data_IF_558489222044
#
_entry.id   IF_558489222044
#
_cell.length_a   1.000
_cell.length_b   1.000
_cell.length_c   1.000
_cell.angle_alpha   90.00
_cell.angle_beta   90.00
_cell.angle_gamma   90.00
#
_symmetry.space_group_name_H-M   'P 1'
#
loop_
_entity.id
_entity.type
_entity.pdbx_description
1 polymer ?
#
# COMPACT_ATOMS: atom_id res chain seq x y z
N UNK A 1 41.92 -5.54 -19.01
CA UNK A 1 40.95 -4.15 -18.60
C UNK A 1 39.92 -4.88 -17.72
N UNK A 2 39.50 -4.20 -16.68
CA UNK A 2 38.07 -4.52 -16.27
C UNK A 2 36.92 -3.48 -16.92
N UNK A 3 36.05 -4.77 -17.47
CA UNK A 3 34.71 -3.90 -18.08
C UNK A 3 34.27 -2.67 -17.02
N UNK A 4 34.01 -1.81 -17.77
CA UNK A 4 33.29 -0.19 -17.28
C UNK A 4 31.78 -0.80 -16.39
N UNK A 5 31.84 -0.43 -15.16
CA UNK A 5 30.29 -1.04 -14.83
C UNK A 5 29.29 -0.44 -15.50
N UNK A 6 28.99 0.79 -16.75
CA UNK A 6 27.96 0.97 -17.14
C UNK A 6 28.12 0.12 -18.26
N UNK A 7 28.55 -0.47 -19.21
CA UNK A 7 28.93 -1.71 -20.15
C UNK A 7 28.16 -3.10 -19.74
N UNK A 8 28.72 -3.38 -17.88
CA UNK A 8 27.75 -4.51 -17.30
C UNK A 8 26.53 -4.58 -17.25
N UNK A 9 26.20 -3.11 -16.62
CA UNK A 9 24.76 -2.53 -17.01
C UNK A 9 23.88 -2.72 -18.10
N UNK A 10 24.44 -2.18 -19.10
CA UNK A 10 23.44 -2.67 -20.60
C UNK A 10 23.95 -3.78 -20.35
N UNK A 11 24.79 -4.58 -20.33
CA UNK A 11 24.70 -6.30 -20.62
C UNK A 11 23.53 -6.83 -20.19
N UNK A 12 23.05 -6.51 -18.65
CA UNK A 12 22.21 -7.07 -17.91
C UNK A 12 20.82 -6.54 -18.73
N UNK A 13 20.55 -5.15 -19.04
CA UNK A 13 19.32 -4.50 -19.31
C UNK A 13 19.24 -5.75 -20.35
N UNK A 14 20.06 -5.67 -21.55
CA UNK A 14 19.85 -6.23 -23.12
C UNK A 14 19.46 -7.83 -22.58
N UNK A 15 19.93 -8.54 -21.98
CA UNK A 15 19.35 -9.97 -21.66
C UNK A 15 18.43 -10.05 -20.92
N UNK A 16 17.96 -9.04 -19.69
CA UNK A 16 16.92 -9.64 -18.83
C UNK A 16 15.20 -8.90 -20.13
N UNK A 17 16.10 -7.76 -20.52
CA UNK A 17 14.97 -7.46 -22.00
C UNK A 17 14.12 -8.30 -22.38
N UNK A 18 15.32 -8.96 -23.23
CA UNK A 18 15.20 -10.23 -24.11
C UNK A 18 14.87 -11.08 -23.25
N UNK A 19 14.59 -11.68 -22.41
CA UNK A 19 14.14 -12.68 -21.42
C UNK A 19 12.76 -12.53 -21.29
N UNK A 20 12.75 -10.94 -20.72
CA UNK A 20 10.87 -11.12 -20.56
C UNK A 20 10.12 -10.45 -21.87
N UNK A 21 10.41 -10.31 -22.77
CA UNK A 21 9.95 -10.11 -24.09
C UNK A 21 9.89 -11.10 -24.81
N UNK A 22 10.68 -12.53 -24.82
CA UNK A 22 10.50 -13.75 -24.88
C UNK A 22 9.07 -14.40 -24.76
N UNK A 23 9.56 -14.10 -23.28
CA UNK A 23 7.86 -14.92 -22.26
C UNK A 23 6.90 -13.76 -22.79
N UNK A 24 6.77 -12.75 -22.92
CA UNK A 24 5.49 -12.01 -23.13
C UNK A 24 5.22 -12.30 -24.33
N UNK A 25 6.15 -12.36 -25.46
CA UNK A 25 5.28 -13.00 -27.23
C UNK A 25 5.17 -14.26 -26.75
N UNK A 26 5.55 -15.76 -26.39
CA UNK A 26 5.78 -16.53 -25.95
C UNK A 26 3.84 -17.09 -25.53
N UNK A 27 3.59 -16.44 -24.49
CA UNK A 27 2.32 -15.71 -23.90
C UNK A 27 1.05 -15.06 -24.26
N UNK A 28 1.56 -15.18 -25.64
CA UNK A 28 0.16 -13.70 -26.44
C UNK A 28 0.48 -12.87 -25.39
N UNK A 29 1.38 -11.59 -24.79
CA UNK A 29 1.22 -10.62 -24.52
C UNK A 29 1.50 -9.92 -25.13
N UNK A 30 1.20 -8.29 -25.15
CA UNK A 30 1.64 -7.24 -25.80
C UNK A 30 2.81 -6.47 -24.80
N UNK A 31 4.00 -6.02 -25.92
CA UNK A 31 4.81 -5.12 -25.28
C UNK A 31 4.32 -3.91 -24.30
N UNK A 32 5.35 -3.91 -23.34
CA UNK A 32 4.82 -2.39 -22.54
C UNK A 32 5.24 -1.15 -23.34
N UNK A 33 4.20 -0.35 -23.53
CA UNK A 33 4.28 0.65 -24.26
C UNK A 33 3.54 1.83 -23.21
N UNK A 34 3.40 3.37 -23.70
CA UNK A 34 2.95 4.36 -23.32
C UNK A 34 1.39 4.61 -24.03
N UNK A 35 1.43 3.91 -25.32
CA UNK A 35 0.07 3.74 -26.25
C UNK A 35 -1.26 3.56 -25.15
N UNK A 36 -2.24 3.53 -25.14
CA UNK A 36 -3.57 3.46 -24.75
C UNK A 36 -3.95 2.60 -24.47
N UNK A 37 -3.35 1.41 -25.83
CA UNK A 37 -3.83 -0.23 -25.82
C UNK A 37 -2.87 -1.34 -24.52
N UNK A 38 -2.39 -0.40 -24.35
CA UNK A 38 -1.43 -1.11 -23.16
C UNK A 38 -1.75 -1.42 -22.47
N UNK A 39 -1.49 -3.10 -21.32
CA UNK A 39 -2.33 -3.33 -20.39
C UNK A 39 -1.96 -2.30 -19.05
N UNK A 40 -2.49 -2.12 -18.33
CA UNK A 40 -2.17 -1.34 -16.86
C UNK A 40 -0.96 -2.20 -16.13
N UNK A 41 -1.45 -3.86 -15.95
CA UNK A 41 -0.26 -4.16 -15.52
C UNK A 41 0.52 -5.47 -15.92
N UNK A 42 1.31 -5.84 -15.61
CA UNK A 42 2.20 -7.05 -16.22
C UNK A 42 1.09 -7.91 -15.81
N UNK A 43 1.21 -9.59 -16.62
CA UNK A 43 0.73 -10.40 -16.53
C UNK A 43 1.33 -10.89 -15.40
N UNK A 44 0.88 -12.34 -14.14
CA UNK A 44 1.34 -12.66 -13.44
C UNK A 44 2.58 -13.33 -14.01
N UNK A 45 3.87 -12.84 -13.60
CA UNK A 45 5.16 -13.64 -14.60
C UNK A 45 5.31 -15.00 -13.29
N UNK A 46 6.23 -15.70 -13.87
CA UNK A 46 7.13 -16.79 -12.98
C UNK A 46 8.32 -16.32 -12.44
N UNK A 47 8.52 -17.22 -11.18
CA UNK A 47 9.72 -15.83 -10.61
C UNK A 47 10.91 -15.39 -11.46
N UNK A 48 11.60 -16.51 -12.31
CA UNK A 48 12.47 -16.47 -13.47
C UNK A 48 12.47 -14.49 -13.95
N UNK A 49 11.70 -14.58 -14.68
CA UNK A 49 10.88 -13.73 -15.33
C UNK A 49 10.84 -12.39 -14.84
N UNK A 50 10.10 -12.19 -13.52
CA UNK A 50 10.24 -11.57 -12.19
C UNK A 50 11.37 -11.08 -11.94
N UNK A 51 12.35 -11.99 -12.02
CA UNK A 51 13.43 -11.49 -11.59
C UNK A 51 14.39 -10.95 -12.53
N UNK A 52 14.35 -11.24 -13.86
CA UNK A 52 15.03 -10.53 -14.69
C UNK A 52 13.93 -9.63 -14.88
N UNK A 53 12.85 -8.92 -14.96
CA UNK A 53 12.67 -7.81 -15.05
C UNK A 53 12.76 -7.04 -13.74
N UNK A 54 12.72 -7.26 -12.40
CA UNK A 54 13.25 -6.80 -11.70
C UNK A 54 14.96 -6.29 -11.86
N UNK A 55 16.11 -6.73 -12.68
CA UNK A 55 17.38 -6.34 -12.71
C UNK A 55 17.26 -5.50 -14.01
N UNK A 56 16.47 -5.48 -14.74
CA UNK A 56 16.60 -4.75 -15.75
C UNK A 56 15.92 -3.65 -14.88
N UNK A 57 15.13 -3.37 -14.20
CA UNK A 57 14.74 -1.82 -13.61
C UNK A 57 15.69 -1.71 -12.55
N UNK A 58 16.63 -2.45 -12.10
CA UNK A 58 17.99 -1.83 -10.56
C UNK A 58 18.77 -1.25 -11.64
N UNK A 59 19.39 -1.95 -13.02
CA UNK A 59 20.42 -1.63 -14.07
C UNK A 59 20.16 -0.74 -14.67
N UNK A 60 18.51 0.10 -14.96
CA UNK A 60 18.21 1.00 -15.62
C UNK A 60 18.34 2.39 -14.63
N UNK A 61 17.82 2.07 -13.31
CA UNK A 61 18.46 2.96 -11.99
C UNK A 61 19.65 3.21 -12.10
N UNK A 62 20.58 2.57 -11.93
CA UNK A 62 21.88 2.60 -11.35
C UNK A 62 22.65 3.17 -12.73
N UNK A 63 22.63 2.90 -14.03
CA UNK A 63 23.01 3.56 -15.31
C UNK A 63 22.04 5.17 -15.19
N UNK A 64 21.23 5.54 -14.93
CA UNK A 64 21.32 6.61 -14.78
C UNK A 64 21.74 7.42 -14.26
N UNK A 65 22.26 7.01 -12.63
CA UNK A 65 22.16 7.69 -11.69
C UNK A 65 24.05 7.96 -12.22
N UNK A 66 24.26 6.59 -12.45
CA UNK A 66 25.67 6.90 -13.19
C UNK A 66 25.93 7.72 -14.25
N UNK A 67 24.90 8.32 -14.74
CA UNK A 67 25.70 8.71 -16.41
C UNK A 67 24.66 10.47 -15.89
N UNK A 68 24.47 10.61 -14.68
CA UNK A 68 24.18 12.08 -14.24
C UNK A 68 25.35 12.68 -13.67
N UNK A 69 25.81 11.25 -12.82
CA UNK A 69 27.23 11.74 -11.82
C UNK A 69 26.25 12.06 -10.27
N UNK A 70 27.40 12.06 -8.93
CA UNK A 70 26.84 12.42 -8.18
C UNK A 70 26.30 13.75 -7.05
N UNK A 71 26.79 14.87 -8.60
CA UNK A 71 26.08 16.61 -8.22
C UNK A 71 24.84 16.19 -8.53
N UNK A 72 24.56 16.08 -9.81
CA UNK A 72 22.87 16.16 -10.91
C UNK A 72 22.35 15.09 -9.92
N UNK A 73 22.69 14.05 -9.71
CA UNK A 73 21.96 12.70 -8.76
C UNK A 73 21.25 13.39 -7.79
N UNK A 74 22.14 13.91 -6.69
CA UNK A 74 21.61 14.50 -5.59
C UNK A 74 20.95 15.57 -5.78
N UNK A 75 21.28 16.53 -6.53
CA UNK A 75 20.21 17.91 -6.89
C UNK A 75 19.54 17.77 -7.73
N UNK A 76 19.41 17.07 -8.46
CA UNK A 76 18.75 16.23 -9.34
C UNK A 76 17.48 16.05 -8.58
N UNK A 77 17.94 15.23 -8.03
CA UNK A 77 16.20 14.78 -7.43
C UNK A 77 15.85 15.40 -6.79
N UNK A 78 15.47 16.58 -6.63
CA UNK A 78 14.46 17.50 -6.89
C UNK A 78 13.36 17.84 -7.80
N UNK A 79 13.40 17.20 -8.92
CA UNK A 79 12.23 16.43 -9.82
C UNK A 79 10.98 15.79 -9.24
N UNK A 80 11.41 15.02 -7.96
CA UNK A 80 10.59 13.65 -7.85
C UNK A 80 9.61 14.22 -7.42
N UNK A 81 9.66 16.01 -6.26
CA UNK A 81 8.75 16.29 -5.43
C UNK A 81 7.88 17.33 -6.98
N UNK A 82 7.94 17.80 -7.74
CA UNK A 82 7.12 18.17 -8.80
C UNK A 82 6.50 17.59 -9.72
N UNK A 83 7.26 16.44 -10.18
CA UNK A 83 6.14 15.04 -10.67
C UNK A 83 5.00 15.13 -9.78
N UNK A 84 5.08 14.93 -8.29
CA UNK A 84 3.60 15.22 -7.91
C UNK A 84 2.77 16.52 -8.05
N UNK A 85 3.47 17.60 -8.02
CA UNK A 85 2.22 18.57 -8.23
C UNK A 85 1.95 18.60 -9.69
N UNK A 86 2.50 17.70 -10.67
CA UNK A 86 1.43 17.80 -11.84
C UNK A 86 0.24 16.20 -11.60
N UNK A 87 0.71 15.87 -10.71
CA UNK A 87 -0.49 14.93 -10.68
C UNK A 87 -1.30 15.14 -9.58
N UNK A 88 -0.93 16.43 -8.61
CA UNK A 88 -2.04 16.96 -8.36
C UNK A 88 -2.75 17.62 -8.70
N UNK A 89 -2.32 18.19 -9.57
CA UNK A 89 -3.00 19.01 -10.40
C UNK A 89 -4.30 18.30 -11.33
N UNK A 90 -4.06 16.96 -11.71
CA UNK A 90 -4.44 16.34 -12.49
C UNK A 90 -5.99 15.44 -11.94
N UNK A 91 -5.30 15.77 -10.21
CA UNK A 91 -6.51 15.02 -9.48
C UNK A 91 -7.02 15.72 -9.19
N UNK A 92 -6.95 16.74 -8.33
CA UNK A 92 -7.46 18.29 -7.88
C UNK A 92 -8.84 18.53 -9.07
N UNK A 93 -8.43 18.56 -10.36
CA UNK A 93 -9.12 19.40 -11.13
C UNK A 93 -9.87 17.95 -11.95
N UNK A 94 -10.00 16.87 -11.71
CA UNK A 94 -10.73 15.90 -12.68
C UNK A 94 -9.98 16.06 -14.18
N UNK A 95 -9.05 15.99 -14.21
CA UNK A 95 -8.31 16.68 -15.60
C UNK A 95 -8.48 14.96 -16.29
N UNK A 96 -7.89 13.75 -16.36
CA UNK A 96 -8.25 12.68 -16.23
C UNK A 96 -9.42 12.13 -16.81
N UNK A 97 -10.86 12.88 -16.57
CA UNK A 97 -11.91 12.49 -16.85
C UNK A 97 -12.89 13.56 -17.55
N UNK A 98 -12.15 14.48 -17.94
CA UNK A 98 -12.64 15.89 -19.16
C UNK A 98 -13.29 15.57 -20.22
N UNK A 99 -11.83 14.32 -20.79
CA UNK A 99 -12.33 13.88 -22.06
C UNK A 99 -12.13 12.03 -22.07
N UNK A 100 -12.61 11.25 -22.90
CA UNK A 100 -12.09 10.09 -22.77
C UNK A 100 -10.88 9.52 -23.39
N UNK A 101 -10.41 8.55 -23.38
CA UNK A 101 -9.16 7.89 -23.43
C UNK A 101 -9.33 7.50 -24.92
N UNK A 102 -8.74 7.68 -26.06
CA UNK A 102 -8.75 7.84 -27.51
C UNK A 102 -8.85 8.75 -28.16
N UNK A 103 -9.56 9.98 -27.71
CA UNK A 103 -9.57 11.19 -27.91
C UNK A 103 -8.67 12.53 -28.02
N UNK A 104 -9.15 13.25 -28.47
CA UNK A 104 -8.06 14.39 -28.17
C UNK A 104 -8.85 15.76 -27.73
N UNK A 105 -8.29 16.50 -27.33
CA UNK A 105 -8.53 18.19 -26.34
C UNK A 105 -7.39 18.82 -26.54
N UNK A 106 -7.07 20.31 -26.73
CA UNK A 106 -6.54 21.23 -26.85
C UNK A 106 -6.66 21.77 -25.49
N UNK A 107 -5.24 22.31 -24.51
CA UNK A 107 -5.41 23.01 -23.64
C UNK A 107 -6.62 23.84 -23.31
N UNK A 108 -6.82 24.68 -24.37
CA UNK A 108 -7.95 25.98 -24.36
C UNK A 108 -9.12 25.10 -23.81
N UNK A 109 -9.59 23.93 -24.37
CA UNK A 109 -10.54 23.17 -23.96
C UNK A 109 -10.26 22.25 -22.82
N UNK A 110 -9.82 21.86 -21.99
CA UNK A 110 -9.35 21.19 -20.98
C UNK A 110 -9.69 22.36 -19.73
N UNK A 111 -9.07 23.42 -20.06
CA UNK A 111 -8.63 24.62 -19.02
C UNK A 111 -10.49 24.97 -19.34
N UNK A 112 -11.10 25.38 -20.27
CA UNK A 112 -12.16 25.36 -20.09
C UNK A 112 -13.17 25.08 -19.44
N UNK A 113 -12.73 23.60 -19.72
CA UNK A 113 -14.04 22.56 -19.00
C UNK A 113 -13.93 22.20 -17.51
N UNK A 114 -12.91 22.89 -17.00
CA UNK A 114 -12.50 23.42 -16.15
C UNK A 114 -12.35 24.24 -14.71
N UNK A 115 -12.84 25.61 -15.62
CA UNK A 115 -12.45 26.59 -15.25
C UNK A 115 -11.46 27.24 -14.89
N UNK A 116 -10.39 26.59 -15.36
CA UNK A 116 -9.11 27.05 -15.59
C UNK A 116 -8.13 28.00 -16.66
N UNK A 117 -7.30 28.30 -16.13
CA UNK A 117 -6.08 29.15 -16.93
C UNK A 117 -5.71 28.30 -17.57
N UNK A 118 -5.31 28.75 -18.97
CA UNK A 118 -4.87 28.02 -20.14
C UNK A 118 -3.32 27.70 -20.07
N UNK A 119 -2.34 28.63 -19.73
CA UNK A 119 -1.32 28.82 -19.40
C UNK A 119 -0.81 28.04 -18.07
N UNK A 120 -1.62 28.30 -17.13
CA UNK A 120 -1.59 27.40 -16.00
C UNK A 120 -1.45 25.66 -16.19
N UNK A 121 -2.53 25.33 -16.90
CA UNK A 121 -3.02 24.04 -17.29
C UNK A 121 -2.04 23.56 -18.62
N UNK A 122 -1.72 24.03 -19.21
CA UNK A 122 -0.14 23.89 -20.24
C UNK A 122 0.79 23.59 -19.16
N UNK A 123 1.31 24.54 -18.15
CA UNK A 123 2.40 24.18 -17.75
C UNK A 123 2.70 22.88 -16.57
N UNK A 124 1.29 22.92 -16.11
CA UNK A 124 1.17 21.60 -15.40
C UNK A 124 0.96 20.44 -15.74
N UNK A 125 0.03 20.31 -16.98
CA UNK A 125 0.13 19.33 -18.10
C UNK A 125 1.40 18.75 -18.44
N UNK A 126 2.00 19.49 -19.31
CA UNK A 126 3.64 19.40 -19.33
C UNK A 126 4.29 19.00 -18.46
N UNK A 127 4.14 19.40 -17.17
CA UNK A 127 5.00 18.59 -16.28
C UNK A 127 4.64 16.98 -16.06
N UNK A 128 3.47 16.77 -15.83
CA UNK A 128 2.86 15.60 -15.91
C UNK A 128 3.35 14.87 -17.10
N UNK A 129 3.16 15.01 -18.51
CA UNK A 129 4.38 14.41 -19.34
C UNK A 129 5.37 14.23 -19.23
N UNK A 130 6.19 14.84 -18.31
CA UNK A 130 8.01 14.36 -18.51
C UNK A 130 7.85 13.08 -17.50
N UNK A 131 6.66 12.70 -16.99
CA UNK A 131 6.25 11.15 -16.78
C UNK A 131 5.16 10.47 -17.36
N UNK A 132 5.43 10.77 -18.64
CA UNK A 132 4.84 9.92 -19.14
C UNK A 132 2.90 10.22 -18.93
N UNK A 133 2.79 11.24 -18.54
CA UNK A 133 1.05 10.88 -17.88
C UNK A 133 0.53 12.25 -19.07
N UNK A 134 -0.50 11.55 -19.90
CA UNK A 134 -0.48 12.33 -21.09
C UNK A 134 0.41 12.49 -21.92
N UNK A 135 -0.02 13.25 -23.17
CA UNK A 135 0.70 13.41 -23.95
C UNK A 135 0.16 14.45 -24.89
N UNK A 136 1.61 15.19 -25.96
CA UNK A 136 1.24 16.33 -26.92
C UNK A 136 1.38 15.88 -28.40
N UNK A 137 0.27 15.10 -28.84
CA UNK A 137 0.89 14.40 -30.02
C UNK A 137 1.40 15.04 -31.35
N UNK A 138 0.47 16.69 -31.12
CA UNK A 138 0.30 18.04 -31.55
C UNK A 138 0.29 19.00 -31.03
N UNK A 139 0.89 19.98 -31.51
CA UNK A 139 1.30 21.53 -30.93
C UNK A 139 -0.07 22.16 -30.45
N UNK A 140 -0.43 21.93 -28.85
CA UNK A 140 -1.19 22.67 -28.54
C UNK A 140 -2.14 21.31 -27.96
N UNK A 141 -2.22 20.19 -28.85
CA UNK A 141 -3.26 19.39 -28.45
C UNK A 141 -2.68 18.20 -27.47
N UNK A 142 -3.85 17.83 -26.56
CA UNK A 142 -3.35 16.60 -25.59
C UNK A 142 -4.33 15.57 -25.96
N UNK A 143 -3.44 14.45 -25.46
CA UNK A 143 -4.14 13.00 -25.79
C UNK A 143 -3.95 12.23 -24.34
N UNK A 144 -4.61 11.14 -24.16
CA UNK A 144 -4.47 10.38 -23.18
C UNK A 144 -3.39 9.26 -23.42
N UNK A 145 -2.56 8.55 -22.28
CA UNK A 145 -1.39 7.16 -22.47
C UNK A 145 -1.86 6.72 -21.56
N UNK A 146 -1.23 5.46 -21.69
CA UNK A 146 -2.02 4.46 -20.97
C UNK A 146 -1.57 4.69 -19.63
N UNK A 147 -0.44 5.55 -18.75
CA UNK A 147 -0.57 6.00 -17.72
C UNK A 147 -1.50 7.16 -17.24
N UNK A 148 -1.99 7.73 -18.02
CA UNK A 148 -3.02 8.68 -18.19
C UNK A 148 -4.53 7.93 -18.08
N UNK A 149 -4.77 6.86 -18.61
CA UNK A 149 -5.73 6.30 -18.60
C UNK A 149 -5.98 5.45 -17.59
N UNK A 150 -5.36 5.09 -16.55
CA UNK A 150 -5.69 4.33 -15.60
C UNK A 150 -6.29 5.44 -14.43
N UNK A 151 -5.78 6.78 -14.96
CA UNK A 151 -6.71 7.68 -13.88
C UNK A 151 -7.71 7.31 -14.63
N UNK A 152 -8.30 7.78 -15.60
CA UNK A 152 -9.60 7.95 -16.05
C UNK A 152 -10.41 6.62 -15.67
N UNK A 153 -9.92 5.52 -16.14
CA UNK A 153 -10.62 4.43 -15.71
C UNK A 153 -11.14 3.59 -14.95
N UNK A 154 -9.95 3.54 -13.86
CA UNK A 154 -9.79 3.24 -12.45
C UNK A 154 -10.18 4.26 -11.24
N UNK A 155 -11.38 4.42 -10.96
CA UNK A 155 -11.65 4.83 -9.74
C UNK A 155 -10.74 4.98 -8.65
N UNK A 156 -10.58 3.62 -7.96
CA UNK A 156 -9.35 3.49 -6.51
C UNK A 156 -8.47 3.79 -7.08
N UNK A 157 -7.51 3.39 -8.34
CA UNK A 157 -6.48 3.64 -8.53
C UNK A 157 -6.51 5.72 -8.82
N UNK A 158 -7.49 6.53 -8.61
CA UNK A 158 -7.32 7.99 -9.06
C UNK A 158 -7.71 8.09 -7.60
N UNK A 159 -8.49 7.46 -6.60
CA UNK A 159 -8.75 8.10 -5.26
C UNK A 159 -7.27 7.26 -3.95
N UNK A 160 -6.46 6.27 -4.66
CA UNK A 160 -5.30 6.22 -4.45
C UNK A 160 -4.19 7.55 -4.75
N UNK A 161 -4.18 7.98 -5.35
CA UNK A 161 -3.63 8.98 -6.06
C UNK A 161 -3.80 10.22 -5.43
N UNK A 162 -5.39 10.80 -4.99
CA UNK A 162 -5.36 11.66 -4.22
C UNK A 162 -5.25 11.47 -3.05
N UNK A 163 -5.21 10.37 -2.13
CA UNK A 163 -4.81 10.08 -0.91
C UNK A 163 -2.90 10.55 -0.66
N UNK A 164 -2.48 9.89 -1.57
CA UNK A 164 -1.07 10.35 -2.00
C UNK A 164 -0.52 12.03 -2.17
N UNK A 165 -1.48 12.31 -2.62
CA UNK A 165 -1.04 14.15 -3.49
C UNK A 165 -1.81 15.16 -2.23
N UNK A 166 -2.92 14.50 -1.68
CA UNK A 166 -3.61 15.68 -1.01
C UNK A 166 -2.93 15.37 0.24
N UNK A 167 -3.10 14.22 1.32
CA UNK A 167 -2.53 13.32 2.54
C UNK A 167 -1.35 13.12 2.86
N UNK A 168 -0.63 12.21 1.98
CA UNK A 168 0.49 11.76 2.14
C UNK A 168 1.69 13.13 2.24
N UNK A 169 1.93 13.33 0.27
CA UNK A 169 2.57 14.38 0.25
C UNK A 169 3.25 15.44 0.91
N UNK A 170 1.79 16.42 1.44
CA UNK A 170 2.24 17.61 2.11
C UNK A 170 2.54 16.97 3.72
N UNK A 171 2.42 16.09 3.85
CA UNK A 171 2.96 15.99 5.39
C UNK A 171 4.61 15.87 5.03
N UNK A 172 5.07 14.92 4.48
CA UNK A 172 6.37 14.47 4.80
C UNK A 172 7.38 15.57 5.05
N UNK A 173 7.29 17.05 4.51
CA UNK A 173 8.74 17.86 5.13
C UNK A 173 8.15 18.24 6.36
N UNK A 174 7.00 17.72 6.84
CA UNK A 174 6.50 18.56 8.48
C UNK A 174 7.74 17.30 9.34
N UNK A 175 7.47 16.08 8.55
CA UNK A 175 8.01 14.84 9.60
C UNK A 175 9.34 15.67 10.77
N UNK A 176 10.85 16.40 9.96
CA UNK A 176 11.64 16.70 11.09
C UNK A 176 10.89 18.03 11.95
N UNK A 177 10.51 18.87 11.45
CA UNK A 177 9.80 19.53 11.98
C UNK A 177 8.75 18.77 13.62
N UNK A 178 7.81 17.97 13.26
CA UNK A 178 7.41 16.91 14.17
C UNK A 178 8.49 16.91 15.51
N UNK A 179 9.38 15.45 15.06
CA UNK A 179 10.84 15.24 15.56
C UNK A 179 11.42 16.49 16.41
N UNK A 180 11.65 17.47 15.71
CA UNK A 180 12.08 18.82 16.43
C UNK A 180 11.01 19.35 17.94
N UNK A 181 10.27 19.11 17.90
CA UNK A 181 9.32 19.58 18.77
C UNK A 181 8.72 18.41 19.43
N UNK A 182 8.85 17.23 18.99
CA UNK A 182 8.36 15.98 20.19
C UNK A 182 9.49 14.57 19.82
N UNK A 183 10.44 14.97 20.19
CA UNK A 183 11.73 13.97 20.09
C UNK A 183 11.53 12.93 20.84
N UNK A 184 11.46 11.52 19.74
CA UNK A 184 11.48 10.11 20.10
C UNK A 184 9.88 10.15 20.65
N UNK A 185 8.88 10.61 20.67
CA UNK A 185 7.29 10.66 20.59
C UNK A 185 6.99 9.38 19.95
N UNK A 186 6.39 8.75 20.81
CA UNK A 186 5.63 7.57 20.42
C UNK A 186 3.75 8.04 20.45
N UNK A 187 3.42 9.14 20.36
CA UNK A 187 1.88 9.74 20.63
C UNK A 187 1.22 10.01 19.04
N UNK A 188 0.31 9.37 18.84
CA UNK A 188 -0.28 9.37 17.19
C UNK A 188 -0.98 10.83 17.07
N UNK A 189 -0.46 11.89 18.16
CA UNK A 189 -1.33 13.18 18.25
C UNK A 189 -0.06 14.14 17.58
N UNK A 190 1.38 13.87 17.73
CA UNK A 190 2.46 14.33 17.66
C UNK A 190 3.04 13.94 16.72
N UNK A 191 2.43 14.29 15.39
CA UNK A 191 3.31 14.09 14.00
C UNK A 191 2.96 15.28 13.31
N UNK A 192 3.72 14.66 12.13
CA UNK A 192 3.88 15.96 10.66
C UNK A 192 2.42 16.18 10.24
N UNK A 193 2.08 15.01 10.67
CA UNK A 193 0.37 15.28 9.88
C UNK A 193 -0.50 16.30 10.63
N UNK A 194 0.04 15.74 11.75
CA UNK A 194 -0.81 17.33 13.08
C UNK A 194 -0.64 18.40 12.91
N UNK A 195 0.88 19.03 12.69
CA UNK A 195 1.05 19.73 12.60
C UNK A 195 0.98 20.78 11.19
N UNK A 196 0.66 19.86 9.94
CA UNK A 196 0.06 20.63 8.54
C UNK A 196 -1.44 20.54 8.80
N UNK A 197 -1.94 19.94 9.59
CA UNK A 197 -3.54 19.46 9.53
C UNK A 197 -4.09 20.88 10.07
N UNK A 198 -4.86 21.67 10.03
CA UNK A 198 -5.57 22.71 10.11
C UNK A 198 -6.35 22.79 11.88
N UNK A 199 -6.76 21.72 12.15
CA UNK A 199 -7.70 21.84 13.18
C UNK A 199 -6.68 20.56 14.02
N UNK A 200 -5.63 20.18 13.67
CA UNK A 200 -4.53 19.45 14.54
C UNK A 200 -4.72 18.21 15.16
N UNK A 201 -6.17 17.48 13.97
CA UNK A 201 -6.37 16.16 14.06
C UNK A 201 -5.76 14.76 13.79
N UNK A 202 -5.46 14.07 13.96
CA UNK A 202 -4.85 13.16 13.94
C UNK A 202 -5.31 12.26 12.22
N UNK A 203 -4.96 11.27 11.55
CA UNK A 203 -5.48 10.66 10.43
C UNK A 203 -6.65 10.09 10.49
N UNK A 204 -6.57 9.68 11.66
CA UNK A 204 -8.50 8.53 11.72
C UNK A 204 -9.26 9.87 12.24
N UNK A 205 -9.02 10.48 13.07
CA UNK A 205 -10.02 11.55 13.43
C UNK A 205 -10.46 12.70 12.55
N UNK A 206 -9.73 12.97 11.41
CA UNK A 206 -10.27 13.62 10.20
C UNK A 206 -10.64 12.76 9.25
N UNK A 207 -10.70 11.61 9.10
CA UNK A 207 -11.64 10.93 8.45
C UNK A 207 -12.96 10.58 9.16
N UNK A 208 -13.22 10.80 10.52
CA UNK A 208 -14.67 11.24 11.21
C UNK A 208 -14.47 12.25 11.09
N UNK A 209 -14.32 13.38 10.86
CA UNK A 209 -14.78 14.47 10.89
C UNK A 209 -15.27 15.13 9.62
N UNK A 210 -14.66 14.17 8.28
CA UNK A 210 -14.47 14.52 6.71
C UNK A 210 -15.45 13.24 5.79
N UNK A 211 -16.34 12.87 5.75
CA UNK A 211 -16.93 12.14 4.93
C UNK A 211 -16.35 11.61 3.92
N UNK A 212 -15.86 13.05 2.86
CA UNK A 212 -15.23 12.90 1.85
C UNK A 212 -13.97 12.03 1.98
N UNK A 213 -13.32 12.85 2.35
CA UNK A 213 -11.86 12.21 2.63
C UNK A 213 -11.65 10.76 3.43
N UNK A 214 -12.85 10.17 4.23
CA UNK A 214 -13.06 8.95 4.79
C UNK A 214 -13.90 8.32 3.41
N UNK A 215 -14.62 8.11 2.16
CA UNK A 215 -14.76 7.91 1.12
C UNK A 215 -13.64 7.83 0.63
N UNK A 216 -13.09 8.67 0.03
CA UNK A 216 -11.19 8.84 -0.80
C UNK A 216 -10.52 7.77 0.12
N UNK A 217 -10.10 7.69 1.30
CA UNK A 217 -9.08 7.05 2.07
C UNK A 217 -9.74 5.30 1.60
N UNK A 218 -11.10 5.00 1.78
CA UNK A 218 -11.90 3.70 1.73
C UNK A 218 -11.65 2.99 0.39
N UNK A 219 -12.19 4.05 -0.58
CA UNK A 219 -11.92 3.64 -2.00
C UNK A 219 -10.28 3.52 -2.41
N UNK A 220 -9.52 4.14 -1.83
CA UNK A 220 -7.65 4.17 -2.43
C UNK A 220 -7.32 2.75 -1.45
N UNK A 221 -7.96 2.42 -0.13
CA UNK A 221 -7.28 1.02 0.52
C UNK A 221 -8.30 0.02 -0.38
N UNK A 222 -9.56 0.17 -1.29
CA UNK A 222 -9.30 -1.17 -2.33
C UNK A 222 -8.63 -1.54 -3.28
N UNK A 223 -7.79 0.05 -4.12
CA UNK A 223 -7.21 -0.08 -4.73
C UNK A 223 -5.64 -0.83 -4.19
N UNK A 224 -5.38 -0.85 -3.14
CA UNK A 224 -4.42 -1.73 -2.27
C UNK A 224 -4.54 -3.17 -2.46
N UNK A 225 -5.87 -3.28 -2.14
CA UNK A 225 -5.98 -4.68 -1.95
C UNK A 225 -6.27 -5.44 -3.81
N UNK A 226 -5.77 -4.37 -4.45
CA UNK A 226 -5.82 -4.95 -6.04
C UNK A 226 -4.33 -4.58 -6.56
N UNK A 227 -3.08 -4.73 -5.76
CA UNK A 227 -1.75 -4.33 -6.27
C UNK A 227 -1.08 -5.73 -6.33
N UNK A 228 -0.49 -6.42 -7.16
CA UNK A 228 0.17 -7.25 -7.02
C UNK A 228 0.86 -7.86 -5.94
N UNK A 229 0.75 -9.02 -5.01
CA UNK A 229 1.38 -9.43 -3.81
C UNK A 229 0.47 -8.95 -2.49
N UNK A 230 -0.11 -7.87 -2.76
CA UNK A 230 -1.44 -7.86 -1.51
C UNK A 230 -2.37 -8.61 -1.44
N UNK A 231 -2.94 -10.01 -2.65
CA UNK A 231 -3.91 -10.20 -2.26
C UNK A 231 -3.93 -11.29 -1.22
N UNK A 232 -5.06 -11.16 -1.04
CA UNK A 232 -5.78 -11.56 0.82
C UNK A 232 -5.75 -13.26 0.67
N UNK A 233 -5.59 -14.14 -0.60
CA UNK A 233 -5.01 -15.38 -0.93
C UNK A 233 -4.06 -16.27 -0.13
N UNK A 234 -3.20 -15.25 0.05
CA UNK A 234 -1.86 -15.21 0.28
C UNK A 234 -1.50 -15.80 2.04
N UNK A 235 -2.99 -15.42 2.85
CA UNK A 235 -2.98 -16.10 4.37
C UNK A 235 -3.17 -17.31 4.02
N UNK A 236 -4.47 -17.63 3.22
CA UNK A 236 -3.79 -19.53 3.27
C UNK A 236 -2.89 -20.23 2.35
N UNK A 237 -2.23 -19.49 1.99
CA UNK A 237 -0.69 -20.21 1.86
C UNK A 237 0.16 -20.27 3.17
N UNK A 238 0.24 -18.71 4.07
CA UNK A 238 0.93 -18.35 5.45
C UNK A 238 0.68 -19.32 6.21
N UNK A 239 -1.07 -19.66 6.44
CA UNK A 239 -1.12 -20.89 7.85
C UNK A 239 -2.08 -21.59 7.21
N UNK A 240 -2.36 -23.03 8.10
CA UNK A 240 -2.74 -23.90 7.74
C UNK A 240 -4.43 -24.28 8.37
N UNK A 241 -5.23 -23.66 8.02
CA UNK A 241 -6.52 -23.36 8.50
C UNK A 241 -7.11 -25.10 8.72
N UNK A 242 -6.51 -26.32 7.94
CA UNK A 242 -7.33 -28.08 8.25
C UNK A 242 -7.01 -27.82 9.33
N UNK A 243 -5.74 -27.70 10.52
CA UNK A 243 -5.53 -27.59 11.84
C UNK A 243 -6.67 -27.33 12.51
N UNK A 244 -6.99 -26.49 12.20
CA UNK A 244 -8.66 -26.22 12.92
C UNK A 244 -9.63 -27.10 13.49
N UNK A 245 -10.09 -27.26 14.38
CA UNK A 245 -11.35 -27.79 14.40
C UNK A 245 -12.72 -27.66 14.24
N UNK A 246 -13.49 -28.32 13.99
CA UNK A 246 -15.35 -27.92 13.80
C UNK A 246 -15.34 -26.65 14.77
N UNK A 247 -15.83 -25.81 14.44
CA UNK A 247 -16.47 -24.65 15.26
C UNK A 247 -15.71 -23.46 15.34
N UNK A 248 -14.14 -23.54 15.16
CA UNK A 248 -13.13 -22.54 15.63
C UNK A 248 -13.62 -21.42 15.40
N UNK A 249 -13.09 -20.54 15.61
CA UNK A 249 -13.58 -19.01 15.73
C UNK A 249 -12.59 -18.53 15.24
N UNK A 250 -12.48 -17.47 13.73
CA UNK A 250 -11.44 -16.83 13.32
C UNK A 250 -12.25 -15.11 13.62
N UNK A 251 -11.58 -14.52 14.33
CA UNK A 251 -11.66 -13.74 14.77
C UNK A 251 -10.62 -12.14 14.15
N UNK A 252 -11.23 -11.61 12.94
CA UNK A 252 -10.44 -10.86 12.17
C UNK A 252 -10.90 -9.01 12.34
N UNK A 253 -9.49 -8.84 13.38
CA UNK A 253 -9.48 -7.46 13.95
C UNK A 253 -9.06 -5.91 13.02
N UNK A 254 -10.06 -5.42 13.01
CA UNK A 254 -9.47 -4.17 12.39
C UNK A 254 -10.04 -4.54 11.03
N UNK A 255 -11.06 -5.80 10.44
CA UNK A 255 -11.19 -6.25 9.48
C UNK A 255 -11.60 -5.81 8.50
N UNK A 256 -12.59 -4.22 8.57
CA UNK A 256 -13.16 -3.70 7.45
C UNK A 256 -14.61 -3.91 6.65
N UNK A 257 -14.29 -4.30 5.48
CA UNK A 257 -15.36 -5.15 4.72
C UNK A 257 -15.04 -6.25 5.05
N UNK A 258 -13.90 -6.94 5.88
CA UNK A 258 -14.59 -8.29 5.98
C UNK A 258 -14.16 -9.56 4.92
N UNK A 259 -13.38 -8.61 4.14
CA UNK A 259 -12.52 -9.32 3.06
C UNK A 259 -11.86 -10.69 3.13
N UNK A 260 -11.18 -10.34 3.90
CA UNK A 260 -10.00 -11.72 4.79
C UNK A 260 -11.48 -12.55 5.30
N UNK A 261 -11.80 -12.53 6.11
CA UNK A 261 -13.12 -13.37 6.33
C UNK A 261 -13.88 -14.07 5.52
N UNK A 262 -14.57 -13.12 4.74
CA UNK A 262 -15.11 -13.64 3.74
C UNK A 262 -14.25 -14.92 2.81
N UNK A 263 -12.67 -14.86 2.58
CA UNK A 263 -12.44 -15.39 1.80
C UNK A 263 -12.14 -17.04 2.58
N UNK A 264 -11.50 -16.87 4.18
CA UNK A 264 -11.83 -18.01 5.19
C UNK A 264 -12.33 -18.80 5.37
N UNK A 265 -13.45 -17.83 5.63
CA UNK A 265 -15.37 -18.86 5.76
C UNK A 265 -15.44 -19.03 4.36
N UNK A 266 -15.26 -19.10 3.23
CA UNK A 266 -15.76 -19.69 1.88
C UNK A 266 -14.50 -21.08 1.32
N UNK A 267 -13.16 -20.33 1.49
CA UNK A 267 -12.64 -22.03 1.99
C UNK A 267 -12.40 -22.80 2.89
N UNK A 268 -12.98 -22.21 3.95
CA UNK A 268 -12.96 -23.10 4.86
C UNK A 268 -14.61 -23.05 6.05
N UNK A 269 -15.65 -24.02 5.49
CA UNK A 269 -17.20 -23.76 5.93
C UNK A 269 -17.28 -23.72 6.79
N UNK A 270 -15.95 -25.03 7.92
CA UNK A 270 -16.54 -24.96 9.23
C UNK A 270 -15.70 -24.36 10.28
N UNK A 271 -15.41 -22.90 9.70
CA UNK A 271 -14.61 -22.23 10.24
C UNK A 271 -16.02 -20.97 10.66
N UNK A 272 -15.92 -20.39 11.77
CA UNK A 272 -16.81 -18.95 11.99
C UNK A 272 -15.48 -17.68 12.03
N UNK A 273 -16.69 -16.90 11.33
CA UNK A 273 -15.43 -15.61 10.97
C UNK A 273 -16.31 -14.36 12.15
N UNK A 274 -15.51 -13.07 12.62
CA UNK A 274 -15.97 -12.33 13.36
C UNK A 274 -14.96 -11.52 12.74
N UNK A 275 -16.01 -10.29 12.33
CA UNK A 275 -15.13 -9.19 11.73
C UNK A 275 -15.18 -8.24 12.99
N UNK A 276 -14.43 -7.57 13.24
CA UNK A 276 -14.66 -6.53 14.04
C UNK A 276 -13.89 -5.07 13.95
N UNK A 277 -14.47 -4.02 13.31
CA UNK A 277 -13.99 -2.64 12.97
C UNK A 277 -14.91 -1.52 14.32
N UNK A 278 -14.55 -0.54 13.89
CA UNK A 278 -15.17 0.70 14.51
C UNK A 278 -16.51 1.04 14.35
N UNK A 279 -17.45 1.52 15.36
CA UNK A 279 -18.63 1.44 14.61
C UNK A 279 -19.25 2.07 13.82
N UNK A 280 -18.74 3.29 13.18
CA UNK A 280 -19.29 3.63 11.72
C UNK A 280 -18.13 3.01 10.52
N UNK A 281 -18.00 2.07 10.63
CA UNK A 281 -16.96 0.84 9.41
C UNK A 281 -17.92 -0.04 9.22
N UNK A 282 -18.53 -0.41 11.00
CA UNK A 282 -19.28 -1.73 10.84
C UNK A 282 -20.98 -1.04 10.19
N UNK A 283 -21.18 -0.03 9.80
CA UNK A 283 -22.92 0.34 9.77
C UNK A 283 -22.51 0.57 9.00
N UNK A 284 -21.47 0.16 8.08
CA UNK A 284 -21.58 0.62 6.05
C UNK A 284 -21.33 -0.60 5.76
N UNK A 285 -21.12 -1.87 6.65
CA UNK A 285 -21.20 -2.80 5.80
C UNK A 285 -22.32 -4.08 6.33
N UNK A 286 -22.79 -3.33 7.83
CA UNK A 286 -23.78 -4.71 8.38
C UNK A 286 -24.97 -4.80 7.17
N UNK A 287 -25.14 -5.83 6.90
CA UNK A 287 -26.58 -6.15 5.91
C UNK A 287 -26.12 -6.38 3.91
N UNK A 288 -24.59 -5.99 4.33
CA UNK A 288 -24.27 -6.65 2.83
C UNK A 288 -23.34 -7.78 2.84
N UNK A 289 -23.93 -8.48 3.55
CA UNK A 289 -22.98 -9.90 2.99
C UNK A 289 -23.40 -11.16 2.48
N UNK A 290 -22.88 -11.42 1.51
CA UNK A 290 -23.37 -12.63 0.38
C UNK A 290 -24.00 -13.33 1.60
N UNK A 291 -25.05 -13.93 0.51
CA UNK A 291 -26.14 -14.67 1.63
C UNK A 291 -25.63 -16.31 1.50
N UNK A 292 -24.39 -16.77 1.00
CA UNK A 292 -23.71 -17.88 1.02
C UNK A 292 -23.46 -17.97 2.76
N UNK A 293 -23.21 -16.83 2.97
CA UNK A 293 -21.93 -16.64 4.11
C UNK A 293 -22.79 -16.35 5.67
N UNK A 294 -24.21 -16.39 5.54
CA UNK A 294 -25.37 -15.84 6.54
C UNK A 294 -25.12 -17.48 7.59
N UNK A 295 -24.67 -16.88 8.88
CA UNK A 295 -24.26 -17.63 10.16
C UNK A 295 -22.75 -18.15 10.01
N UNK A 296 -21.90 -17.66 9.16
CA UNK A 296 -20.49 -18.08 9.00
C UNK A 296 -19.84 -16.87 9.35
N UNK A 297 -20.01 -15.70 8.72
CA UNK A 297 -19.28 -14.38 8.66
C UNK A 297 -20.43 -13.11 9.58
N UNK A 298 -19.97 -12.88 10.91
CA UNK A 298 -20.64 -11.79 11.42
C UNK A 298 -19.94 -10.65 11.34
N UNK A 299 -20.53 -9.50 12.03
CA UNK A 299 -19.79 -8.32 11.83
C UNK A 299 -19.92 -7.70 13.38
N UNK A 300 -19.40 -7.10 14.31
CA UNK A 300 -19.14 -6.83 15.98
C UNK A 300 -18.21 -5.29 15.66
N UNK A 301 -18.88 -4.59 15.91
CA UNK A 301 -18.39 -3.15 17.14
C UNK A 301 -17.23 -3.46 17.44
N UNK A 302 -15.94 -2.91 17.98
CA UNK A 302 -15.09 -3.10 18.95
C UNK A 302 -13.63 -1.97 18.23
N UNK A 303 -13.48 -1.71 20.07
CA UNK A 303 -12.12 -0.74 19.57
C UNK A 303 -11.29 -1.77 20.00
N UNK A 304 -9.67 -2.08 19.52
CA UNK A 304 -8.90 -2.98 19.72
C UNK A 304 -8.36 -2.65 20.89
N UNK A 305 -8.38 -1.60 21.58
CA UNK A 305 -7.67 -0.83 22.28
C UNK A 305 -8.51 -1.12 23.87
N UNK A 306 -9.91 -1.51 23.49
CA UNK A 306 -10.77 -1.83 24.79
C UNK A 306 -10.05 -3.39 25.20
N UNK A 307 -10.97 -3.95 25.98
CA UNK A 307 -10.22 -5.51 26.40
C UNK A 307 -11.38 -6.57 25.00
N UNK A 308 -11.21 -7.11 24.72
CA UNK A 308 -10.66 -7.93 23.52
C UNK A 308 -12.30 -8.98 23.70
N UNK A 309 -13.30 -8.77 23.33
CA UNK A 309 -15.03 -8.94 23.84
C UNK A 309 -14.85 -10.81 22.97
N UNK A 310 -14.62 -10.98 22.32
CA UNK A 310 -14.54 -12.45 21.44
C UNK A 310 -13.90 -13.12 22.49
N UNK A 311 -13.92 -14.15 23.46
CA UNK A 311 -13.28 -15.51 24.46
C UNK A 311 -12.75 -16.52 23.75
N UNK A 312 -11.58 -16.85 23.92
CA UNK A 312 -11.54 -18.24 23.29
C UNK A 312 -11.56 -18.52 21.93
N UNK A 313 -11.31 -17.29 21.03
CA UNK A 313 -11.26 -17.82 19.61
C UNK A 313 -9.88 -18.63 19.55
N UNK A 314 -10.06 -19.30 17.77
CA UNK A 314 -8.83 -19.94 17.68
C UNK A 314 -8.08 -19.34 16.90
N UNK A 315 -7.62 -18.33 16.45
CA UNK A 315 -7.46 -17.07 15.61
C UNK A 315 -7.92 -15.94 15.90
N UNK A 316 -7.01 -14.50 16.62
CA UNK A 316 -6.86 -13.38 16.06
C UNK A 316 -5.87 -12.86 14.85
N UNK A 317 -6.50 -12.11 14.14
CA UNK A 317 -6.02 -12.17 12.77
C UNK A 317 -5.92 -9.71 12.66
N UNK A 318 -4.83 -10.03 12.53
CA UNK A 318 -4.41 -8.17 12.32
C UNK A 318 -4.05 -8.24 10.92
N UNK A 319 -4.30 -7.20 10.39
CA UNK A 319 -4.05 -6.88 8.54
C UNK A 319 -3.88 -5.56 8.64
N UNK A 320 -2.82 -4.61 8.16
CA UNK A 320 -2.57 -3.10 8.23
C UNK A 320 -3.23 -2.59 9.75
N UNK A 321 -3.01 -3.33 10.23
CA UNK A 321 -3.38 -2.62 11.71
C UNK A 321 -1.84 -2.00 12.66
N UNK A 322 -0.65 -2.87 13.43
CA UNK A 322 0.12 -2.61 14.12
C UNK A 322 1.08 -1.77 13.30
N UNK A 323 0.86 -1.37 12.04
CA UNK A 323 1.92 -0.76 11.70
C UNK A 323 1.95 1.03 11.33
N UNK A 324 0.04 0.99 11.49
CA UNK A 324 -0.45 2.23 12.10
C UNK A 324 0.40 3.18 13.27
N UNK A 325 0.39 1.85 14.20
CA UNK A 325 0.63 2.19 15.75
C UNK A 325 2.43 1.86 16.46
N UNK A 326 3.01 3.09 17.01
CA UNK A 326 3.80 2.86 17.84
C UNK A 326 4.03 1.52 18.77
N UNK A 327 5.35 1.63 18.94
CA UNK A 327 5.25 -0.31 19.82
C UNK A 327 4.59 0.32 20.99
N UNK A 328 4.58 1.41 21.92
CA UNK A 328 3.67 2.03 23.05
C UNK A 328 2.32 1.22 22.72
N UNK A 329 1.60 1.75 21.78
CA UNK A 329 0.21 1.53 21.29
C UNK A 329 0.01 -0.37 20.65
N UNK A 330 0.71 -0.50 20.41
CA UNK A 330 0.98 -1.92 19.68
C UNK A 330 0.98 -3.15 21.03
N UNK A 331 1.87 -2.28 22.03
CA UNK A 331 1.53 -3.29 23.50
C UNK A 331 0.35 -3.26 24.08
N UNK A 332 -0.48 -1.87 24.22
CA UNK A 332 -1.40 -1.57 24.20
C UNK A 332 -2.26 -2.56 23.91
N UNK A 333 -2.42 -2.77 22.65
CA UNK A 333 -3.19 -3.69 21.49
C UNK A 333 -3.32 -5.26 21.57
N UNK A 334 -2.02 -5.54 22.00
CA UNK A 334 -1.93 -6.85 22.21
C UNK A 334 -2.03 -7.28 24.07
N UNK A 335 -2.21 -6.16 24.84
CA UNK A 335 -2.74 -6.48 26.25
C UNK A 335 -3.97 -6.92 26.41
N UNK A 336 -4.44 -5.90 25.53
CA UNK A 336 -6.14 -5.81 25.71
C UNK A 336 -6.52 -7.18 25.11
N UNK A 337 -6.08 -7.93 24.15
CA UNK A 337 -6.15 -8.85 23.79
C UNK A 337 -5.82 -10.26 24.59
N UNK A 338 -4.79 -10.42 25.15
CA UNK A 338 -4.30 -11.34 26.46
C UNK A 338 -5.20 -11.89 27.25
N UNK A 339 -6.43 -11.24 27.71
CA UNK A 339 -7.65 -11.67 28.43
C UNK A 339 -8.36 -12.58 27.93
N UNK A 340 -8.49 -12.79 26.72
CA UNK A 340 -9.29 -13.37 25.64
C UNK A 340 -8.31 -14.34 25.09
N UNK A 341 -7.01 -15.09 25.03
CA UNK A 341 -5.92 -16.18 24.88
C UNK A 341 -6.87 -17.33 25.45
N UNK A 342 -6.72 -18.38 24.73
CA UNK A 342 -6.91 -19.84 25.24
C UNK A 342 -5.41 -20.23 24.98
N UNK A 343 -5.27 -21.29 26.06
CA UNK A 343 -3.96 -21.44 25.22
C UNK A 343 -3.86 -22.44 24.10
N UNK A 344 -2.84 -22.12 23.21
CA UNK A 344 -2.61 -22.60 21.59
C UNK A 344 -3.62 -21.69 21.21
N UNK A 345 -4.06 -20.44 21.22
CA UNK A 345 -4.52 -19.50 20.08
C UNK A 345 -3.64 -18.80 19.15
N UNK A 346 -3.78 -19.06 18.20
CA UNK A 346 -3.02 -18.16 17.13
C UNK A 346 -3.27 -16.70 17.28
N UNK A 347 -2.44 -15.94 17.13
CA UNK A 347 -2.29 -14.41 17.01
C UNK A 347 -1.64 -14.31 15.49
N UNK A 348 -2.39 -14.01 14.24
CA UNK A 348 -1.39 -13.47 13.21
C UNK A 348 -1.49 -12.33 12.66
N UNK A 349 -0.01 -11.77 12.58
CA UNK A 349 -0.08 -10.37 11.93
C UNK A 349 0.51 -10.22 10.63
N UNK A 350 -0.66 -9.72 9.89
CA UNK A 350 -0.24 -9.79 8.50
C UNK A 350 0.69 -7.94 7.72
N UNK A 351 1.54 -7.85 7.69
CA UNK A 351 2.39 -6.50 8.32
C UNK A 351 3.91 -6.82 7.20
N UNK A 352 4.12 -5.66 6.30
CA UNK A 352 5.24 -5.16 6.09
C UNK A 352 5.97 -5.94 6.92
N UNK A 353 7.56 -7.18 6.69
CA UNK A 353 8.21 -6.92 8.08
C UNK A 353 9.44 -6.70 6.87
N UNK A 354 10.17 -5.61 7.38
CA UNK A 354 11.54 -5.27 6.47
C UNK A 354 12.74 -6.13 6.72
N UNK A 355 12.78 -6.12 5.38
CA UNK A 355 14.17 -7.06 5.04
C UNK A 355 15.41 -6.47 6.37
N UNK A 356 16.60 -7.17 6.60
CA UNK A 356 17.66 -6.57 7.07
C UNK A 356 18.42 -5.69 5.91
N UNK A 357 19.05 -4.56 5.99
CA UNK A 357 19.76 -4.19 5.25
C UNK A 357 20.42 -4.78 4.36
N UNK A 358 20.71 -4.47 3.23
CA UNK A 358 21.60 -5.27 2.17
C UNK A 358 20.82 -6.59 1.49
N UNK A 359 19.89 -7.45 2.29
CA UNK A 359 19.21 -8.89 1.60
C UNK A 359 18.44 -8.62 0.35
N UNK A 360 17.91 -6.79 0.05
CA UNK A 360 17.35 -7.01 -0.38
C UNK A 360 17.94 -5.96 -1.83
N UNK A 361 17.87 -5.88 -3.03
CA UNK A 361 17.80 -5.28 -4.24
C UNK A 361 17.78 -3.62 -4.01
N UNK A 362 18.29 -2.97 -4.12
CA UNK A 362 18.17 -1.18 -3.85
C UNK A 362 17.22 -0.73 -4.40
N UNK A 363 16.70 -0.89 -5.39
CA UNK A 363 15.06 -0.88 -5.95
C UNK A 363 13.48 -1.15 -5.47
N UNK A 364 13.97 -2.92 -4.76
CA UNK A 364 13.21 -3.52 -3.83
C UNK A 364 12.80 -2.35 -2.57
N UNK A 365 14.19 -1.67 -2.08
CA UNK A 365 14.06 -1.49 -0.59
C UNK A 365 13.53 0.04 -1.06
N UNK A 366 13.21 1.40 -1.89
CA UNK A 366 13.08 2.23 -1.70
C UNK A 366 11.06 1.46 -1.32
N UNK A 367 10.44 1.37 -1.88
CA UNK A 367 9.06 1.29 -1.53
C UNK A 367 9.01 1.09 0.09
N UNK A 368 9.13 -0.48 0.88
CA UNK A 368 8.96 -0.57 2.10
C UNK A 368 9.59 0.48 3.01
N UNK A 369 10.79 1.07 2.80
CA UNK A 369 11.53 2.43 3.07
C UNK A 369 10.51 3.62 3.03
N UNK A 370 9.56 4.18 2.24
CA UNK A 370 9.24 5.06 1.87
C UNK A 370 8.05 4.73 2.70
N UNK A 371 7.75 3.11 3.04
CA UNK A 371 6.18 2.81 3.74
C UNK A 371 6.00 3.46 5.28
N UNK A 372 7.29 3.14 5.40
CA UNK A 372 8.38 3.29 7.29
C UNK A 372 7.90 4.95 7.23
N UNK A 373 8.48 5.57 6.78
CA UNK A 373 8.73 7.09 7.09
C UNK A 373 7.22 7.64 6.46
N UNK A 374 6.59 7.02 6.06
CA UNK A 374 5.05 7.58 5.77
C UNK A 374 3.95 6.98 6.89
N UNK A 375 4.34 5.78 7.73
CA UNK A 375 3.44 5.31 8.93
C UNK A 375 4.26 6.51 10.27
N UNK A 376 5.49 6.81 9.95
CA UNK A 376 6.11 7.69 10.87
C UNK A 376 5.43 9.33 10.79
N UNK A 377 5.22 9.34 9.54
CA UNK A 377 4.71 11.01 9.05
C UNK A 377 3.35 11.40 9.58
N UNK A 378 2.25 10.33 9.49
CA UNK A 378 1.25 9.83 9.43
C UNK A 378 0.73 9.98 11.28
N UNK A 379 1.34 8.98 11.34
CA UNK A 379 0.60 8.43 12.94
C UNK A 379 1.96 8.20 14.09
N UNK A 380 3.12 8.33 13.78
CA UNK A 380 4.19 7.82 14.22
C UNK A 380 4.26 6.34 14.47
N UNK A 381 3.43 5.51 13.90
CA UNK A 381 3.66 4.43 13.53
C UNK A 381 5.30 3.67 12.62
N UNK A 382 5.00 2.71 12.30
CA UNK A 382 6.63 2.49 11.92
C UNK A 382 6.39 0.74 11.08
N UNK A 383 7.13 0.42 10.03
CA UNK A 383 7.61 -0.81 9.80
C UNK A 383 8.27 -1.45 10.85
N UNK A 384 8.24 -2.79 10.90
CA UNK A 384 9.15 -3.42 11.95
C UNK A 384 10.02 -4.51 11.03
N UNK A 385 10.77 -5.01 11.45
CA UNK A 385 11.45 -5.73 11.33
C UNK A 385 11.60 -7.46 12.02
N UNK A 386 12.16 -8.53 11.80
CA UNK A 386 11.60 -9.55 12.32
C UNK A 386 12.30 -9.60 13.98
N UNK A 387 13.29 -8.93 14.43
CA UNK A 387 13.74 -8.94 15.82
C UNK A 387 12.41 -7.83 16.19
N UNK A 388 11.98 -6.95 16.05
CA UNK A 388 11.37 -5.92 16.47
C UNK A 388 9.81 -6.29 16.75
N UNK A 389 9.51 -7.46 15.81
CA UNK A 389 8.31 -8.44 15.94
C UNK A 389 8.17 -9.06 17.29
N UNK A 390 8.99 -9.95 17.14
CA UNK A 390 9.31 -10.71 18.50
C UNK A 390 9.40 -9.65 19.81
N UNK A 391 10.09 -8.55 19.50
CA UNK A 391 10.53 -7.54 20.67
C UNK A 391 9.15 -6.60 20.77
N UNK A 392 7.95 -6.63 19.97
CA UNK A 392 6.79 -6.05 20.23
C UNK A 392 5.70 -7.50 21.53
N UNK A 393 6.07 -8.52 20.70
CA UNK A 393 5.28 -9.65 21.40
C UNK A 393 5.62 -10.10 22.59
N UNK A 394 6.82 -9.83 22.66
CA UNK A 394 7.46 -9.80 24.44
C UNK A 394 7.47 -9.16 25.59
N UNK A 395 7.46 -7.75 24.95
CA UNK A 395 7.24 -6.32 25.73
C UNK A 395 5.31 -6.35 26.35
N UNK A 396 4.58 -7.00 25.11
CA UNK A 396 3.23 -7.35 25.51
C UNK A 396 2.74 -8.54 26.84
N UNK A 397 3.43 -9.18 26.32
CA UNK A 397 3.97 -10.53 27.49
C UNK A 397 4.65 -11.62 26.82
N UNK A 398 5.78 -11.86 27.98
CA UNK A 398 6.76 -13.05 27.71
C UNK A 398 6.42 -14.04 28.13
N UNK A 399 5.12 -14.55 27.59
CA UNK A 399 4.49 -15.82 27.33
C UNK A 399 3.96 -16.19 25.79
N UNK A 400 4.49 -14.87 25.11
CA UNK A 400 4.26 -15.30 23.20
C UNK A 400 5.26 -15.55 23.08
N UNK A 401 5.04 -16.52 22.10
CA UNK A 401 5.94 -17.35 21.27
C UNK A 401 5.95 -16.98 19.79
N UNK A 402 6.51 -16.10 19.03
CA UNK A 402 7.16 -16.66 17.69
C UNK A 402 7.17 -17.48 16.91
N UNK A 403 5.74 -18.41 16.31
CA UNK A 403 5.97 -19.36 15.57
C UNK A 403 6.84 -19.85 14.65
N UNK A 404 6.37 -18.71 14.05
CA UNK A 404 6.97 -18.30 12.33
C UNK A 404 7.17 -16.94 11.92
N UNK A 405 7.69 -16.34 11.03
CA UNK A 405 7.60 -14.72 10.15
C UNK A 405 7.64 -15.89 8.90
N UNK A 406 6.84 -15.61 8.15
CA UNK A 406 6.68 -16.62 6.75
C UNK A 406 6.05 -15.15 5.71
N UNK A 407 6.81 -15.03 4.78
CA UNK A 407 6.66 -14.40 3.70
C UNK A 407 6.19 -15.53 2.08
N UNK A 408 5.12 -15.84 1.76
CA UNK A 408 4.78 -16.24 0.61
C UNK A 408 5.41 -15.66 -0.40
N UNK A 409 5.85 -16.54 -1.36
CA UNK A 409 6.65 -16.04 -2.81
C UNK A 409 6.01 -14.94 -3.43
N UNK A 410 5.13 -14.91 -4.20
CA UNK A 410 4.52 -13.74 -4.47
C UNK A 410 3.83 -12.44 -3.52
N UNK A 411 3.85 -12.97 -2.32
CA UNK A 411 3.33 -11.71 -1.18
C UNK A 411 4.18 -10.85 -0.82
N UNK A 412 3.98 -9.55 -0.56
CA UNK A 412 4.47 -8.33 -0.36
C UNK A 412 5.00 -8.05 1.40
N UNK A 413 3.53 -8.45 1.94
CA UNK A 413 3.42 -8.43 3.22
C UNK A 413 4.12 -10.11 3.79
N UNK A 414 4.01 -10.34 5.01
CA UNK A 414 5.09 -11.23 5.60
C UNK A 414 3.72 -10.89 6.97
N UNK A 415 3.78 -12.75 7.55
CA UNK A 415 2.45 -13.30 7.92
C UNK A 415 3.42 -13.73 9.69
N UNK A 416 3.51 -13.18 10.21
CA UNK A 416 3.76 -13.29 11.78
C UNK A 416 2.99 -13.98 12.40
N UNK A 417 3.34 -15.46 13.10
CA UNK A 417 2.20 -16.20 13.84
C UNK A 417 2.57 -16.38 14.93
N UNK A 418 2.08 -15.95 15.62
CA UNK A 418 2.46 -16.35 17.57
C UNK A 418 1.63 -17.29 18.01
N UNK A 419 2.11 -17.87 19.11
CA UNK A 419 0.92 -18.61 20.26
C UNK A 419 1.43 -18.11 21.53
N UNK A 420 0.35 -17.58 22.27
CA UNK A 420 0.14 -17.21 23.54
C UNK A 420 0.14 -18.99 24.26
N UNK A 421 0.70 -18.90 25.29
CA UNK A 421 1.10 -19.93 26.46
C UNK A 421 0.32 -19.32 28.19
N UNK A 422 0.09 -20.00 28.35
CA UNK A 422 -0.74 -19.01 29.80
C UNK A 422 0.53 -19.62 31.12
#
# INVERSE_FOLDING_TARGET
MLTPRTAELTAIISSSISTLNDHLNKSNHPPPSFDISSPPNYPSLPPEIAGARIAAIEATKELHALLLGPTDHVLGSSGDYFDFLGLQFIHRYKIATVFPPGEEMTFEEIAAARNLDVNETKRFLRLAMTNYVFTEPHEGVVAHSSCSKVLAENRYAAAWLGHAVENVWPTIPHVLDANEKWPGSEEPNETGYVLMHPKGLTPFAHLEDNLQAAQQFSDGMKFFSLIPGLEPEHLLEAFDFSTLQENSVFVDVGGSHGVISILVARAFPNIRCIVQDLPPTIAKVAGNLPSDLTGKVSFMEHDFFEEQPVQNANVYFFRWIFHDWSDLYGVKVLRALIPALKPGAKVIISEMCMPEYGQMPLAMQKLPRSMDINMKAQFNGKERDAKEWGSLLERADPRFTVDSIRRPVRSKLSFIIATWSP
#
